data_IF_946004593091
#
_entry.id   IF_946004593091
#
_cell.length_a   1.000
_cell.length_b   1.000
_cell.length_c   1.000
_cell.angle_alpha   90.00
_cell.angle_beta   90.00
_cell.angle_gamma   90.00
#
_symmetry.space_group_name_H-M   'P 1'
#
loop_
_entity.id
_entity.type
_entity.pdbx_description
1 polymer ?
#
# COMPACT_ATOMS: atom_id res chain seq x y z
N UNK A 1 16.02 -14.19 -7.71
CA UNK A 1 16.00 -12.36 -7.15
C UNK A 1 15.16 -11.96 -6.01
N UNK A 2 15.89 -11.83 -5.25
CA UNK A 2 14.95 -11.09 -3.82
C UNK A 2 14.48 -9.72 -3.83
N UNK A 3 12.97 -9.54 -4.46
CA UNK A 3 13.09 -8.49 -4.64
C UNK A 3 12.89 -7.54 -3.35
N UNK A 4 12.46 -6.37 -3.39
CA UNK A 4 12.17 -5.49 -2.12
C UNK A 4 10.86 -4.79 -2.71
N UNK A 5 9.44 -4.30 -1.39
CA UNK A 5 8.83 -3.60 -2.06
C UNK A 5 8.23 -2.43 -0.74
N UNK A 6 8.06 -1.30 -1.15
CA UNK A 6 7.43 -0.68 0.01
C UNK A 6 5.98 -0.47 0.20
N UNK A 7 5.67 -0.74 1.47
CA UNK A 7 3.96 -0.41 1.90
C UNK A 7 3.73 0.51 2.77
N UNK A 8 2.93 0.38 2.79
CA UNK A 8 1.96 1.96 3.89
C UNK A 8 0.59 2.42 2.83
N UNK A 9 0.67 4.03 3.37
CA UNK A 9 -0.04 5.03 2.72
C UNK A 9 0.40 6.12 2.68
N UNK A 10 0.60 6.80 1.32
CA UNK A 10 0.91 8.02 1.61
C UNK A 10 -0.60 9.33 1.11
N UNK A 11 -0.58 10.52 1.48
CA UNK A 11 -1.39 11.29 0.75
C UNK A 11 -1.70 11.37 -0.47
N UNK A 12 -0.84 11.12 -1.90
CA UNK A 12 -1.15 10.70 -3.15
C UNK A 12 -2.12 9.50 -3.08
N UNK A 13 -1.60 8.64 -2.74
CA UNK A 13 -1.99 7.57 -2.74
C UNK A 13 -3.81 6.78 -2.28
N UNK A 14 -3.27 8.05 -1.03
CA UNK A 14 -5.23 8.04 -0.29
C UNK A 14 -6.09 8.87 -1.35
N UNK A 15 -5.41 9.67 -1.70
CA UNK A 15 -6.60 10.68 -2.54
C UNK A 15 -6.75 9.67 -4.44
N UNK A 16 -5.89 8.94 -4.62
CA UNK A 16 -6.04 8.56 -5.74
C UNK A 16 -7.19 7.39 -5.70
N UNK A 17 -6.61 6.55 -3.91
CA UNK A 17 -7.77 5.59 -3.90
C UNK A 17 -9.58 5.74 -4.24
N UNK A 18 -9.98 7.29 -2.65
CA UNK A 18 -10.72 8.11 -2.68
C UNK A 18 -11.29 8.50 -4.20
N UNK A 19 -10.51 8.46 -5.10
CA UNK A 19 -11.29 9.17 -6.35
C UNK A 19 -11.46 8.17 -7.05
N UNK A 20 -11.06 6.85 -6.94
CA UNK A 20 -11.34 5.79 -7.88
C UNK A 20 -12.34 4.91 -7.64
N UNK A 21 -13.34 5.55 -6.73
CA UNK A 21 -14.98 5.21 -6.84
C UNK A 21 -15.69 6.03 -7.80
N UNK A 22 -16.28 5.57 -8.45
CA UNK A 22 -17.18 6.24 -9.34
C UNK A 22 -18.39 6.81 -8.25
N UNK A 23 -18.92 7.83 -9.25
CA UNK A 23 -20.06 8.52 -8.06
C UNK A 23 -21.41 8.08 -8.38
N UNK A 24 -22.46 8.06 -7.39
CA UNK A 24 -23.39 7.32 -7.15
C UNK A 24 -23.97 7.46 -8.19
N UNK A 25 -25.21 6.49 -8.63
CA UNK A 25 -26.07 7.45 -9.83
C UNK A 25 -26.73 8.08 -9.26
N UNK A 26 -27.21 9.70 -9.78
CA UNK A 26 -28.12 11.00 -9.11
C UNK A 26 -27.08 11.47 -7.87
N UNK A 27 -26.10 11.06 -7.70
CA UNK A 27 -25.22 12.14 -6.65
C UNK A 27 -24.72 13.77 -6.86
N UNK A 28 -24.74 14.73 -6.11
CA UNK A 28 -24.61 15.95 -6.57
C UNK A 28 -23.13 15.75 -6.37
N UNK A 29 -22.50 16.75 -7.08
CA UNK A 29 -20.97 17.37 -7.22
C UNK A 29 -20.50 17.22 -5.80
N UNK A 30 -20.87 18.21 -4.94
CA UNK A 30 -21.02 17.87 -3.25
C UNK A 30 -20.83 17.02 -2.66
N UNK A 31 -22.12 16.36 -2.96
CA UNK A 31 -22.02 14.53 -1.98
C UNK A 31 -20.48 14.27 -2.69
N UNK A 32 -20.49 14.08 -3.53
CA UNK A 32 -19.33 13.47 -4.46
C UNK A 32 -17.63 13.68 -3.60
N UNK A 33 -17.74 15.10 -3.90
CA UNK A 33 -16.41 15.95 -2.50
C UNK A 33 -16.62 15.20 -1.46
N UNK A 34 -17.62 15.39 -0.89
CA UNK A 34 -17.77 15.14 0.65
C UNK A 34 -17.04 13.66 0.82
N UNK A 35 -17.24 12.77 0.17
CA UNK A 35 -17.46 11.24 0.19
C UNK A 35 -15.78 11.21 0.09
N UNK A 36 -15.43 11.40 -1.03
CA UNK A 36 -13.93 11.31 -1.68
C UNK A 36 -13.25 11.70 -0.15
N UNK A 37 -13.42 13.02 0.40
CA UNK A 37 -12.94 13.51 1.53
C UNK A 37 -12.98 12.89 2.85
N UNK A 38 -14.22 12.22 3.06
CA UNK A 38 -14.59 11.03 4.38
C UNK A 38 -13.44 10.25 3.80
N UNK A 39 -13.66 9.59 3.07
CA UNK A 39 -12.99 8.32 2.50
C UNK A 39 -11.37 8.57 2.25
N UNK A 40 -11.01 9.37 2.31
CA UNK A 40 -9.68 9.88 2.34
C UNK A 40 -8.65 10.13 4.07
N UNK A 41 -9.43 10.44 4.31
CA UNK A 41 -9.52 10.38 6.04
C UNK A 41 -9.54 9.30 6.65
N UNK A 42 -10.66 8.45 6.09
CA UNK A 42 -10.44 6.84 6.79
C UNK A 42 -9.26 6.17 6.33
N UNK A 43 -9.53 6.20 4.78
CA UNK A 43 -7.79 5.60 3.98
C UNK A 43 -6.48 6.13 5.08
N UNK A 44 -6.39 7.70 5.15
CA UNK A 44 -5.81 7.72 6.43
C UNK A 44 -5.32 7.71 7.94
N UNK A 45 -6.56 7.58 8.41
CA UNK A 45 -6.57 6.91 9.89
C UNK A 45 -6.65 5.06 9.93
N UNK A 46 -7.09 4.67 9.21
CA UNK A 46 -7.22 3.34 8.90
C UNK A 46 -6.18 2.31 8.74
N UNK A 47 -6.00 0.97 9.18
CA UNK A 47 -5.12 0.27 8.91
C UNK A 47 -4.43 -0.40 7.78
N UNK A 48 -5.73 0.16 6.59
CA UNK A 48 -5.30 -0.44 5.35
C UNK A 48 -3.52 -0.08 4.97
N UNK A 49 -2.60 -1.16 4.44
CA UNK A 49 -1.57 -0.93 4.32
C UNK A 49 -1.76 -1.38 2.29
N UNK A 50 -1.07 -0.56 1.84
CA UNK A 50 -1.27 -0.58 -0.04
C UNK A 50 0.58 -0.89 -0.54
N UNK A 51 0.56 -1.66 -1.58
CA UNK A 51 2.00 -1.47 -1.83
C UNK A 51 1.97 0.15 -2.51
N UNK A 52 3.09 0.53 -2.32
CA UNK A 52 2.98 1.95 -3.09
C UNK A 52 4.46 2.01 -4.16
N UNK A 53 5.68 1.30 -4.48
CA UNK A 53 6.32 0.89 -5.07
C UNK A 53 6.07 -0.46 -6.19
N UNK A 54 6.84 -0.27 -6.91
CA UNK A 54 7.29 -1.48 -8.02
C UNK A 54 8.11 -2.25 -6.94
N UNK A 55 8.18 -3.27 -6.75
CA UNK A 55 9.37 -4.39 -6.70
C UNK A 55 10.75 -3.88 -7.15
N UNK A 56 12.00 -3.56 -6.09
CA UNK A 56 13.17 -3.23 -6.24
C UNK A 56 13.97 -4.25 -6.20
N UNK A 57 15.22 -4.60 -7.03
CA UNK A 57 16.01 -5.57 -6.59
C UNK A 57 17.04 -5.00 -5.49
N UNK A 58 17.23 -3.93 -4.59
CA UNK A 58 17.77 -3.75 -3.39
C UNK A 58 17.16 -3.07 -2.28
N UNK A 59 16.94 -3.25 -1.36
CA UNK A 59 16.66 -2.63 -0.07
C UNK A 59 17.17 -1.15 0.44
N UNK A 60 18.22 -0.75 -0.70
CA UNK A 60 18.56 0.13 -0.46
C UNK A 60 17.80 1.47 -1.21
N UNK A 61 17.09 1.14 -2.78
CA UNK A 61 16.08 1.52 -3.30
C UNK A 61 15.03 1.75 -2.56
N UNK A 62 14.67 0.92 -1.62
CA UNK A 62 13.20 0.69 -0.91
C UNK A 62 13.33 1.91 0.28
N UNK A 63 14.37 1.97 0.79
CA UNK A 63 15.24 3.32 1.75
C UNK A 63 14.80 4.59 1.25
N UNK A 64 15.35 4.76 -0.29
CA UNK A 64 15.73 6.13 -0.57
C UNK A 64 13.76 6.84 -0.92
N UNK A 65 13.14 5.56 -1.44
CA UNK A 65 11.87 5.71 -1.76
C UNK A 65 11.06 6.24 -0.03
N UNK A 66 11.31 5.45 0.37
CA UNK A 66 10.55 5.82 2.07
C UNK A 66 11.19 7.04 2.42
N UNK A 67 12.47 7.96 1.90
CA UNK A 67 12.70 8.96 2.33
C UNK A 67 12.30 10.01 1.79
N UNK A 68 12.14 10.14 0.30
CA UNK A 68 11.03 10.66 -0.68
C UNK A 68 9.94 10.54 -0.33
N UNK A 69 9.59 9.64 -0.11
CA UNK A 69 7.63 9.51 1.00
C UNK A 69 7.35 10.54 1.90
N UNK A 70 8.55 10.57 2.88
CA UNK A 70 8.73 10.94 4.14
C UNK A 70 8.33 12.48 3.40
N UNK A 71 9.12 12.90 2.72
CA UNK A 71 9.60 14.51 2.47
C UNK A 71 8.62 15.29 1.68
N UNK A 72 7.44 14.12 0.71
CA UNK A 72 6.74 14.75 -0.24
C UNK A 72 5.48 15.12 0.73
N UNK A 73 5.15 14.99 2.16
CA UNK A 73 3.89 15.16 2.70
C UNK A 73 3.42 14.20 4.15
N UNK A 74 2.41 13.87 3.93
CA UNK A 74 1.36 12.72 4.80
C UNK A 74 1.66 11.58 4.65
N UNK A 75 1.88 10.76 5.25
CA UNK A 75 2.56 9.35 5.03
C UNK A 75 1.91 8.62 6.34
N UNK A 76 1.92 7.43 6.16
CA UNK A 76 1.66 6.41 7.60
C UNK A 76 2.12 5.21 7.27
N UNK A 77 2.78 3.99 8.32
CA UNK A 77 3.54 3.25 8.05
C UNK A 77 3.99 2.51 7.19
N UNK A 78 5.19 3.34 6.66
CA UNK A 78 6.00 3.15 5.96
C UNK A 78 6.96 2.39 5.89
N UNK A 79 7.11 1.05 4.97
CA UNK A 79 8.12 -0.25 5.78
C UNK A 79 8.08 -0.82 4.16
N UNK A 80 9.55 -1.77 4.52
CA UNK A 80 9.74 -2.24 3.18
C UNK A 80 9.16 -3.72 3.97
N UNK A 81 8.99 -4.47 2.38
CA UNK A 81 8.36 -5.96 2.44
C UNK A 81 9.66 -6.79 1.64
N UNK A 82 9.60 -8.14 1.77
CA UNK A 82 10.27 -9.06 1.12
C UNK A 82 9.50 -9.82 0.80
N UNK A 83 9.43 -11.12 -0.38
CA UNK A 83 8.79 -12.09 -0.82
C UNK A 83 9.49 -12.99 0.07
N UNK A 84 9.17 -14.76 0.55
CA UNK A 84 10.01 -15.34 1.28
C UNK A 84 8.47 -16.51 1.07
N UNK A 85 9.20 -17.34 0.15
CA UNK A 85 8.55 -18.80 -0.21
C UNK A 85 7.91 -19.48 1.10
N UNK A 86 6.69 -19.79 1.55
CA UNK A 86 6.10 -20.47 2.51
C UNK A 86 5.89 -22.12 1.75
N UNK A 87 5.68 -22.92 1.96
CA UNK A 87 5.57 -24.18 2.18
C UNK A 87 4.01 -24.07 2.81
N UNK A 88 2.92 -23.84 2.25
CA UNK A 88 1.81 -24.35 2.92
C UNK A 88 1.12 -25.47 2.59
N UNK A 89 0.58 -26.73 3.53
CA UNK A 89 -0.21 -27.74 3.21
C UNK A 89 -1.60 -27.53 2.77
N UNK A 90 -2.44 -27.76 1.53
CA UNK A 90 -3.46 -27.51 1.18
C UNK A 90 -4.03 -29.43 1.31
N UNK A 91 -4.75 -29.69 2.28
CA UNK A 91 -4.87 -31.17 2.08
C UNK A 91 -3.82 -31.86 2.39
N UNK A 92 -4.08 -32.85 1.38
CA UNK A 92 -2.60 -33.65 1.29
C UNK A 92 -1.49 -33.54 0.22
N UNK A 93 -1.32 -32.49 -0.45
CA UNK A 93 -0.46 -31.47 -1.23
C UNK A 93 0.39 -30.34 -0.47
N UNK A 94 1.37 -30.20 -0.79
CA UNK A 94 2.66 -28.68 -0.32
C UNK A 94 2.37 -27.74 -1.17
N UNK A 95 1.92 -26.97 -1.21
CA UNK A 95 2.22 -25.79 -2.02
C UNK A 95 2.97 -24.52 -1.74
N UNK A 96 3.94 -23.97 -2.56
CA UNK A 96 4.69 -23.09 -2.75
C UNK A 96 3.88 -21.53 -2.77
N UNK A 97 3.70 -20.37 -1.42
CA UNK A 97 2.96 -19.50 -1.65
C UNK A 97 4.01 -18.63 -1.25
N UNK A 98 3.78 -17.15 -1.55
CA UNK A 98 4.72 -16.02 -1.63
C UNK A 98 4.09 -15.26 -0.70
N UNK A 99 5.06 -15.08 0.74
CA UNK A 99 4.33 -14.32 1.90
C UNK A 99 5.17 -13.27 1.70
N UNK A 100 4.84 -12.20 1.69
CA UNK A 100 5.42 -10.82 2.19
C UNK A 100 5.81 -10.36 3.12
N UNK A 101 7.33 -10.42 4.17
CA UNK A 101 7.33 -10.92 5.41
C UNK A 101 7.85 -9.00 5.75
N UNK A 102 8.02 -8.22 6.99
CA UNK A 102 8.64 -7.14 6.88
C UNK A 102 10.25 -7.43 6.81
N UNK A 103 10.90 -6.56 6.13
CA UNK A 103 12.21 -6.41 6.04
C UNK A 103 12.75 -5.59 7.23
N UNK A 104 12.88 -5.85 8.70
CA UNK A 104 14.08 -5.03 9.48
C UNK A 104 15.27 -4.88 9.18
N UNK A 105 15.79 -3.58 9.00
CA UNK A 105 17.00 -3.85 9.04
C UNK A 105 17.92 -3.24 10.07
#
# INVERSE_FOLDING_TARGET
MTTFRVYGMTESKARQLARSLPPKNRESIEDYENREQERFEQLMSGGKEVPLSTAFDAPQFAKQFIDLAKKAGRYRNLHIRRPETIQVQRGKKTVHTTYWKEYVT
#
